data_IF_192120196112
#
_entry.id   IF_192120196112
#
_cell.length_a   1.000
_cell.length_b   1.000
_cell.length_c   1.000
_cell.angle_alpha   90.00
_cell.angle_beta   90.00
_cell.angle_gamma   90.00
#
_symmetry.space_group_name_H-M   'P 1'
#
loop_
_entity.id
_entity.type
_entity.pdbx_description
1 polymer ?
#
# COMPACT_ATOMS: atom_id res chain seq x y z
N UNK A 1 -20.79 13.00 -3.29
CA UNK A 1 -19.43 13.33 -1.59
C UNK A 1 -18.62 12.20 -1.69
N UNK A 2 -19.29 11.04 -1.77
CA UNK A 2 -18.21 9.65 -1.79
C UNK A 2 -16.72 9.85 -1.39
N UNK A 3 -16.12 10.51 -3.26
CA UNK A 3 -14.93 10.49 -2.93
C UNK A 3 -14.08 10.94 -2.13
N UNK A 4 -14.22 12.13 -1.62
CA UNK A 4 -13.50 12.18 -0.71
C UNK A 4 -13.00 11.37 0.92
N UNK A 5 -14.57 11.01 1.28
CA UNK A 5 -14.29 9.92 2.20
C UNK A 5 -13.63 8.66 2.39
N UNK A 6 -13.21 8.15 0.68
CA UNK A 6 -12.67 6.70 0.55
C UNK A 6 -11.36 7.07 0.04
N UNK A 7 -11.06 8.04 -0.40
CA UNK A 7 -9.85 8.89 -0.14
C UNK A 7 -9.15 9.11 1.54
N UNK A 8 -10.08 10.10 2.33
CA UNK A 8 -9.01 10.05 3.41
C UNK A 8 -9.32 8.48 4.50
N UNK A 9 -9.87 7.62 4.03
CA UNK A 9 -9.94 6.26 4.50
C UNK A 9 -8.54 5.64 4.07
N UNK A 10 -8.14 5.47 2.75
CA UNK A 10 -6.89 4.95 2.24
C UNK A 10 -5.77 5.93 2.48
N UNK A 11 -5.83 7.11 2.56
CA UNK A 11 -4.74 8.00 3.17
C UNK A 11 -4.57 7.76 4.88
N UNK A 12 -5.07 7.47 4.84
CA UNK A 12 -4.97 6.37 7.39
C UNK A 12 -4.39 5.52 6.77
N UNK A 13 -5.08 4.33 6.07
CA UNK A 13 -5.18 2.95 5.95
C UNK A 13 -3.58 2.32 5.19
N UNK A 14 -3.47 3.07 3.78
CA UNK A 14 -2.62 2.38 3.11
C UNK A 14 -1.38 2.46 3.71
N UNK A 15 -1.05 3.76 4.51
CA UNK A 15 0.83 3.92 5.11
C UNK A 15 0.66 2.63 6.02
N UNK A 16 0.11 2.50 6.73
CA UNK A 16 0.01 1.20 7.75
C UNK A 16 0.23 0.12 7.01
N UNK A 17 -0.40 -0.16 5.72
CA UNK A 17 -0.18 -1.79 5.26
C UNK A 17 1.48 -1.52 4.74
N UNK A 18 1.61 -0.38 3.82
CA UNK A 18 3.35 -0.11 3.75
C UNK A 18 4.24 -0.48 4.74
N UNK A 19 4.08 -0.29 5.93
CA UNK A 19 4.88 -0.49 7.04
C UNK A 19 4.95 -1.81 7.28
N UNK A 20 3.84 -2.53 7.44
CA UNK A 20 3.27 -4.04 7.57
C UNK A 20 4.25 -4.59 6.44
N UNK A 21 3.63 -4.01 4.83
CA UNK A 21 5.08 -4.93 3.97
C UNK A 21 6.52 -4.72 3.69
N UNK A 22 6.95 -3.31 4.44
CA UNK A 22 8.52 -3.00 4.95
C UNK A 22 8.69 -4.29 5.82
N UNK A 23 8.23 -4.54 6.93
CA UNK A 23 8.42 -5.43 7.77
C UNK A 23 8.42 -6.36 7.25
N UNK A 24 7.96 -7.34 7.11
CA UNK A 24 7.75 -8.16 6.24
C UNK A 24 8.83 -8.58 5.04
N UNK A 25 9.18 -7.46 4.33
CA UNK A 25 10.49 -7.68 3.61
C UNK A 25 11.66 -7.79 4.35
N UNK A 26 11.62 -6.72 5.67
CA UNK A 26 12.68 -7.11 6.63
C UNK A 26 12.96 -8.49 7.47
N UNK A 27 11.63 -9.06 7.64
CA UNK A 27 11.73 -10.29 8.45
C UNK A 27 12.13 -11.47 6.99
N UNK A 28 12.09 -11.03 5.26
CA UNK A 28 12.54 -12.11 4.83
C UNK A 28 10.78 -13.24 4.34
N UNK A 29 10.02 -12.23 4.71
CA UNK A 29 8.51 -13.49 4.47
C UNK A 29 8.37 -12.30 2.99
N UNK A 30 8.55 -12.72 1.98
CA UNK A 30 8.48 -12.50 1.01
C UNK A 30 7.02 -12.18 0.06
N UNK A 31 6.29 -13.50 1.09
CA UNK A 31 5.11 -13.68 0.52
C UNK A 31 4.11 -12.91 0.78
N UNK A 32 4.09 -12.71 2.10
CA UNK A 32 3.52 -11.47 2.94
C UNK A 32 3.47 -10.43 2.33
N UNK A 33 4.90 -9.64 2.16
CA UNK A 33 5.21 -8.52 1.67
C UNK A 33 4.17 -8.44 0.36
N UNK A 34 4.54 -9.42 -0.53
CA UNK A 34 4.05 -9.58 -2.23
C UNK A 34 2.77 -9.58 -2.16
N UNK A 35 1.86 -10.40 -1.26
CA UNK A 35 0.16 -10.67 -1.08
C UNK A 35 -0.20 -8.84 -0.49
N UNK A 36 0.12 -8.44 0.31
CA UNK A 36 0.14 -7.02 0.20
C UNK A 36 0.35 -5.77 -1.15
N UNK A 37 0.95 -6.28 -1.46
CA UNK A 37 1.18 -5.62 -3.29
C UNK A 37 -0.07 -5.91 -3.81
N UNK A 38 -0.41 -7.12 -3.70
CA UNK A 38 -0.99 -7.62 -5.00
C UNK A 38 -2.24 -7.48 -4.51
N UNK A 39 -2.70 -7.58 -3.37
CA UNK A 39 -4.54 -7.12 -2.52
C UNK A 39 -4.19 -5.23 -2.98
N UNK A 40 -3.51 -4.63 -2.86
CA UNK A 40 -3.59 -2.70 -2.61
C UNK A 40 -3.80 -2.93 -4.26
N UNK A 41 -3.17 -3.26 -5.14
CA UNK A 41 -3.13 -3.29 -6.55
C UNK A 41 -4.91 -3.92 -7.16
N UNK A 42 -5.28 -4.79 -7.00
CA UNK A 42 -6.55 -5.30 -7.24
C UNK A 42 -7.82 -4.12 -6.72
N UNK A 43 -7.10 -3.76 -5.90
CA UNK A 43 -8.12 -2.50 -5.17
C UNK A 43 -8.08 -1.53 -6.04
N UNK A 44 -7.37 -1.12 -6.76
CA UNK A 44 -6.92 -0.18 -7.73
C UNK A 44 -5.89 1.29 -6.84
N UNK A 45 -4.95 0.35 -5.99
CA UNK A 45 -4.02 0.36 -5.35
C UNK A 45 -2.68 0.19 -5.83
N UNK A 46 -1.96 1.71 -6.20
CA UNK A 46 -0.42 0.98 -6.41
C UNK A 46 0.62 2.04 -5.92
N UNK A 47 1.77 0.72 -5.22
CA UNK A 47 2.49 1.59 -4.71
C UNK A 47 4.12 1.75 -5.61
N UNK A 48 4.80 2.42 -4.91
CA UNK A 48 5.79 3.24 -6.30
C UNK A 48 6.73 3.57 -4.94
N UNK A 49 7.87 2.87 -5.19
CA UNK A 49 8.59 2.77 -4.20
C UNK A 49 10.08 3.73 -5.18
N UNK A 50 10.83 4.65 -4.21
CA UNK A 50 11.70 5.41 -4.77
C UNK A 50 12.71 6.09 -3.31
N UNK A 51 13.73 6.24 -3.95
CA UNK A 51 14.68 6.40 -3.33
C UNK A 51 14.81 6.09 -1.46
N UNK A 52 14.47 4.78 -0.96
CA UNK A 52 13.98 3.90 0.18
C UNK A 52 12.33 4.79 0.84
N UNK A 53 11.64 5.51 0.23
CA UNK A 53 10.14 6.28 0.24
C UNK A 53 9.48 4.97 -0.35
N UNK A 54 8.46 4.29 0.16
CA UNK A 54 6.88 4.07 -0.69
C UNK A 54 6.43 5.09 -0.46
N UNK A 55 5.76 5.55 -1.79
CA UNK A 55 4.40 6.42 -1.78
C UNK A 55 3.82 5.18 -2.53
N UNK A 56 1.93 5.82 -2.91
CA UNK A 56 0.98 4.96 -3.15
C UNK A 56 0.31 6.23 -3.98
N UNK A 57 -0.82 5.69 -4.87
CA UNK A 57 -1.78 6.29 -5.85
C UNK A 57 -2.78 5.61 -5.79
N UNK A 58 -3.74 6.30 -6.08
CA UNK A 58 -5.48 5.55 -6.64
C UNK A 58 -4.97 4.97 -8.29
N UNK A 59 -5.10 4.25 -8.95
CA UNK A 59 -5.11 4.05 -10.31
C UNK A 59 -6.63 3.90 -10.34
N UNK A 60 -7.41 5.06 -11.70
CA UNK A 60 -8.83 4.74 -11.73
C UNK A 60 -9.23 3.93 -12.84
#
# INVERSE_FOLDING_TARGET
REGAASSSLADAVVPLLIEIRAQARGNKDFATSDRIRDELAAIGITLEDRQGETGWRLVK
#
